data_IF_922408918680
#
_entry.id   IF_922408918680
#
_cell.length_a   1.000
_cell.length_b   1.000
_cell.length_c   1.000
_cell.angle_alpha   90.00
_cell.angle_beta   90.00
_cell.angle_gamma   90.00
#
_symmetry.space_group_name_H-M   'P 1'
#
loop_
_entity.id
_entity.type
_entity.pdbx_description
1 polymer ?
#
# COMPACT_ATOMS: atom_id res chain seq x y z
N UNK A 1 12.71 15.62 24.17
CA UNK A 1 12.66 13.55 24.03
C UNK A 1 10.82 12.85 24.47
N UNK A 2 10.09 14.18 24.79
CA UNK A 2 8.62 14.57 24.92
C UNK A 2 8.19 14.36 23.39
N UNK A 3 8.36 14.96 23.04
CA UNK A 3 7.52 14.90 21.46
C UNK A 3 7.65 13.23 20.55
N UNK A 4 9.05 12.76 20.76
CA UNK A 4 8.96 11.68 19.66
C UNK A 4 8.24 10.77 20.62
N UNK A 5 8.25 10.24 21.40
CA UNK A 5 7.56 9.29 22.67
C UNK A 5 6.06 9.72 22.06
N UNK A 6 5.57 10.61 22.16
CA UNK A 6 3.88 11.10 21.33
C UNK A 6 3.47 10.73 20.06
N UNK A 7 4.72 10.60 19.40
CA UNK A 7 4.85 9.93 18.42
C UNK A 7 4.61 8.72 17.55
N UNK A 8 5.41 7.88 18.56
CA UNK A 8 5.12 6.34 18.72
C UNK A 8 4.35 6.29 19.30
N UNK A 9 3.57 6.80 20.55
CA UNK A 9 2.50 5.67 20.89
C UNK A 9 1.39 6.04 20.03
N UNK A 10 1.38 7.65 19.44
CA UNK A 10 0.20 7.92 18.55
C UNK A 10 0.25 7.08 17.37
N UNK A 11 0.99 6.90 16.63
CA UNK A 11 1.36 5.92 15.31
C UNK A 11 1.35 4.37 15.93
N UNK A 12 1.45 4.04 16.50
CA UNK A 12 0.93 2.67 17.54
C UNK A 12 -0.56 2.53 17.71
N UNK A 13 -1.22 3.68 18.23
CA UNK A 13 -2.94 3.53 18.77
C UNK A 13 -3.93 3.50 16.98
N UNK A 14 -2.77 4.44 16.21
CA UNK A 14 -3.19 4.08 14.67
C UNK A 14 -3.47 2.97 14.19
N UNK A 15 -2.15 1.99 13.81
CA UNK A 15 -1.67 1.00 13.47
C UNK A 15 -2.48 -0.13 13.99
N UNK A 16 -3.15 0.25 15.18
CA UNK A 16 -3.58 -1.00 15.97
C UNK A 16 -5.81 -0.54 15.10
N UNK A 17 -6.22 0.92 15.54
CA UNK A 17 -7.26 0.28 14.73
C UNK A 17 -7.49 0.51 13.23
N UNK A 18 -6.01 0.94 12.58
CA UNK A 18 -6.41 0.54 11.29
C UNK A 18 -6.83 -1.40 11.16
N UNK A 19 -5.66 -1.98 11.98
CA UNK A 19 -5.48 -3.62 11.90
C UNK A 19 -7.23 -3.98 12.09
N UNK A 20 -7.44 -3.59 12.79
CA UNK A 20 -8.58 -3.70 14.19
C UNK A 20 -9.97 -3.65 12.25
N UNK A 21 -10.17 -2.58 11.89
CA UNK A 21 -11.06 -2.40 10.54
C UNK A 21 -10.85 -3.14 9.40
N UNK A 22 -9.56 -3.35 9.93
CA UNK A 22 -8.98 -4.52 8.42
C UNK A 22 -9.64 -5.35 8.82
N UNK A 23 -9.61 -6.00 9.63
CA UNK A 23 -10.40 -7.42 10.45
C UNK A 23 -11.55 -7.54 10.80
N UNK A 24 -12.60 -6.96 10.17
CA UNK A 24 -14.08 -6.43 10.53
C UNK A 24 -14.59 -6.30 11.71
N UNK A 25 -13.72 -5.58 12.76
CA UNK A 25 -14.30 -4.88 14.03
C UNK A 25 -15.03 -4.02 13.75
N UNK A 26 -16.01 -3.75 14.62
CA UNK A 26 -17.27 -2.84 14.54
C UNK A 26 -16.67 -1.19 14.48
N UNK A 27 -17.46 -0.34 13.97
CA UNK A 27 -16.78 1.08 14.41
C UNK A 27 -17.23 1.50 16.02
N UNK A 28 -18.11 1.16 16.58
CA UNK A 28 -18.62 1.16 17.71
C UNK A 28 -17.40 0.32 18.88
N UNK A 29 -17.00 -0.83 18.86
CA UNK A 29 -16.04 -1.49 19.36
C UNK A 29 -14.40 -0.95 19.15
N UNK A 30 -14.10 -0.11 17.87
CA UNK A 30 -13.17 0.76 17.83
C UNK A 30 -13.41 1.88 18.55
N UNK A 31 -14.24 3.18 18.80
CA UNK A 31 -14.81 3.88 19.17
C UNK A 31 -14.56 3.42 20.83
N UNK A 32 -15.09 2.48 20.94
CA UNK A 32 -15.01 2.09 22.89
C UNK A 32 -13.39 1.64 23.14
N UNK A 33 -12.49 1.24 22.30
CA UNK A 33 -11.56 1.16 22.75
C UNK A 33 -10.95 2.62 22.91
N UNK A 34 -11.29 3.13 21.36
CA UNK A 34 -10.56 4.85 21.30
C UNK A 34 -10.83 5.68 22.65
N UNK A 35 -12.08 5.52 23.45
CA UNK A 35 -12.71 5.97 24.25
C UNK A 35 -11.77 5.57 25.81
N UNK A 36 -11.25 4.13 25.76
CA UNK A 36 -10.40 3.36 26.81
C UNK A 36 -8.78 3.98 26.93
N UNK A 37 -8.44 4.62 26.04
CA UNK A 37 -7.31 5.05 25.34
C UNK A 37 -6.18 4.45 25.02
N UNK A 38 -6.62 3.42 24.07
CA UNK A 38 -6.11 1.99 23.51
C UNK A 38 -5.92 1.86 22.41
N UNK A 39 -6.92 2.94 21.20
CA UNK A 39 -7.10 3.23 19.69
C UNK A 39 -7.05 4.07 19.48
N UNK A 40 -7.27 4.73 18.81
CA UNK A 40 -7.88 5.69 17.62
C UNK A 40 -9.51 5.44 17.23
N UNK A 41 -9.95 7.01 17.37
CA UNK A 41 -11.24 6.48 16.98
C UNK A 41 -11.68 6.25 15.33
N UNK A 42 -12.65 5.87 15.26
CA UNK A 42 -13.15 5.41 13.62
C UNK A 42 -12.78 6.42 12.89
N UNK A 43 -13.48 7.57 12.72
CA UNK A 43 -13.11 8.71 12.33
C UNK A 43 -12.07 9.28 11.76
N UNK A 44 -10.73 9.23 12.55
CA UNK A 44 -9.63 9.03 12.34
C UNK A 44 -9.14 8.12 11.60
N UNK A 45 -9.48 6.69 11.63
CA UNK A 45 -9.10 6.08 10.62
C UNK A 45 -9.54 6.26 9.54
N UNK A 46 -10.87 6.67 9.17
CA UNK A 46 -11.52 7.08 7.75
C UNK A 46 -10.99 7.74 7.36
N UNK A 47 -10.26 9.18 8.52
CA UNK A 47 -9.75 10.29 7.42
C UNK A 47 -8.05 9.76 7.20
N UNK A 48 -7.61 9.03 8.10
CA UNK A 48 -6.17 8.59 7.05
C UNK A 48 -6.28 8.17 6.06
N UNK A 49 -7.64 6.55 5.94
CA UNK A 49 -7.83 6.29 4.51
C UNK A 49 -7.64 7.02 3.21
N UNK A 50 -8.82 8.11 3.67
CA UNK A 50 -8.80 9.04 2.88
C UNK A 50 -8.13 9.86 2.44
N UNK A 51 -6.71 9.89 3.23
CA UNK A 51 -5.43 10.85 3.01
C UNK A 51 -4.50 10.21 2.04
N UNK A 52 -4.63 8.57 2.59
CA UNK A 52 -3.81 7.92 1.78
C UNK A 52 -4.85 7.99 0.48
N UNK A 53 -5.75 7.55 -0.06
CA UNK A 53 -6.19 7.51 -1.20
C UNK A 53 -6.28 8.77 -2.07
N UNK A 54 -6.15 9.95 -1.52
CA UNK A 54 -5.98 11.87 -2.07
C UNK A 54 -4.00 11.30 -2.56
N UNK A 55 -3.61 11.23 -1.50
CA UNK A 55 -1.79 11.42 -2.30
C UNK A 55 -1.75 10.06 -2.52
N UNK A 56 -2.74 8.93 -3.00
CA UNK A 56 -2.02 7.86 -3.82
C UNK A 56 -1.62 8.05 -5.63
N UNK A 57 -2.51 8.99 -6.13
CA UNK A 57 -1.97 9.39 -7.57
C UNK A 57 -0.99 10.28 -7.50
N UNK A 58 -0.75 11.24 -6.59
CA UNK A 58 0.31 11.96 -6.66
C UNK A 58 2.27 11.23 -6.82
N UNK A 59 1.67 10.40 -5.41
CA UNK A 59 3.02 9.06 -5.05
C UNK A 59 2.87 8.40 -6.33
N UNK A 60 2.11 8.04 -6.81
CA UNK A 60 2.38 6.97 -8.20
C UNK A 60 2.89 7.92 -9.54
N UNK A 61 2.28 9.30 -9.63
CA UNK A 61 2.89 9.86 -10.60
C UNK A 61 4.29 10.09 -10.61
N UNK A 62 4.72 10.45 -9.09
CA UNK A 62 6.49 10.75 -9.08
C UNK A 62 7.17 9.71 -9.04
N UNK A 63 6.65 8.21 -8.40
CA UNK A 63 7.67 7.16 -8.95
C UNK A 63 7.55 6.83 -10.45
N UNK A 64 6.41 6.89 -10.86
CA UNK A 64 6.34 6.64 -12.25
C UNK A 64 7.54 7.78 -13.17
N UNK A 65 7.57 8.81 -12.49
CA UNK A 65 8.68 9.97 -12.99
C UNK A 65 10.07 9.96 -12.99
N UNK A 66 10.19 9.67 -11.48
CA UNK A 66 11.23 9.09 -11.43
C UNK A 66 11.69 7.38 -11.77
N UNK A 67 11.52 6.50 -12.30
CA UNK A 67 11.25 5.36 -12.82
C UNK A 67 11.81 5.60 -14.22
N UNK A 68 11.02 6.39 -14.83
CA UNK A 68 11.19 6.69 -16.11
C UNK A 68 12.65 7.57 -16.76
N UNK A 69 12.36 8.39 -15.53
CA UNK A 69 14.53 9.60 -15.68
C UNK A 69 15.22 8.09 -15.22
N UNK A 70 15.57 7.13 -14.32
CA UNK A 70 16.50 6.49 -14.35
C UNK A 70 16.27 5.64 -15.44
N UNK A 71 15.13 4.40 -15.94
CA UNK A 71 14.56 4.03 -17.50
C UNK A 71 15.97 4.51 -18.42
N UNK A 72 15.96 6.29 -18.34
CA UNK A 72 16.11 6.78 -19.75
C UNK A 72 17.86 7.32 -19.80
N UNK A 73 18.39 6.30 -18.32
CA UNK A 73 19.79 6.67 -18.27
C UNK A 73 20.83 5.08 -18.03
N UNK A 74 19.22 4.27 -18.68
CA UNK A 74 20.43 3.06 -19.36
C UNK A 74 20.65 3.03 -20.87
N UNK A 75 21.33 2.50 -21.23
CA UNK A 75 22.34 2.17 -22.59
C UNK A 75 20.62 1.60 -23.35
N UNK A 76 20.67 1.74 -24.60
CA UNK A 76 19.58 0.99 -25.53
C UNK A 76 19.56 -0.29 -25.48
N UNK A 77 20.85 -1.08 -25.26
CA UNK A 77 20.58 -2.36 -25.66
C UNK A 77 20.29 -2.91 -23.83
N UNK A 78 20.28 -2.25 -22.42
CA UNK A 78 20.10 -2.40 -21.00
C UNK A 78 18.49 -1.70 -21.23
N UNK A 79 18.31 -1.08 -21.90
CA UNK A 79 16.66 -0.68 -21.62
C UNK A 79 15.80 -2.00 -22.42
N UNK A 80 16.23 -2.34 -23.89
CA UNK A 80 15.33 -3.61 -24.73
C UNK A 80 15.48 -4.68 -23.63
N UNK A 81 16.45 -5.58 -22.86
CA UNK A 81 16.67 -6.33 -21.97
C UNK A 81 15.48 -6.14 -20.55
N UNK A 82 15.60 -5.37 -20.34
CA UNK A 82 14.23 -5.31 -19.12
C UNK A 82 12.38 -5.38 -19.94
N UNK A 83 12.64 -4.67 -20.97
CA UNK A 83 11.38 -4.81 -21.80
C UNK A 83 11.29 -6.38 -22.48
N UNK A 84 12.43 -7.00 -22.96
CA UNK A 84 12.28 -8.69 -23.07
C UNK A 84 11.83 -9.47 -21.81
N UNK A 85 11.92 -9.00 -20.50
CA UNK A 85 11.78 -9.36 -19.22
C UNK A 85 10.72 -9.56 -18.80
N UNK A 86 9.94 -8.22 -19.14
CA UNK A 86 8.63 -7.80 -19.02
C UNK A 86 7.60 -8.61 -19.64
N UNK A 87 7.98 -8.99 -20.89
CA UNK A 87 7.17 -9.30 -21.41
C UNK A 87 6.97 -11.16 -21.52
N UNK A 88 8.41 -11.84 -21.17
CA UNK A 88 8.24 -13.04 -20.66
C UNK A 88 7.76 -13.73 -19.59
N UNK A 89 7.63 -12.68 -18.40
CA UNK A 89 6.37 -12.83 -16.98
C UNK A 89 4.80 -12.81 -17.43
N UNK A 90 4.69 -11.85 -18.76
CA UNK A 90 3.54 -11.87 -19.02
C UNK A 90 2.90 -13.06 -19.83
N UNK A 91 4.03 -13.14 -20.71
CA UNK A 91 3.49 -14.63 -21.25
C UNK A 91 3.60 -15.91 -20.05
N UNK A 92 4.25 -15.96 -19.22
CA UNK A 92 4.57 -16.99 -18.36
C UNK A 92 2.95 -16.76 -17.38
N UNK A 93 2.98 -15.99 -17.17
CA UNK A 93 1.12 -15.44 -16.25
C UNK A 93 0.04 -16.20 -17.22
N UNK A 94 0.06 -15.74 -18.55
CA UNK A 94 -0.59 -16.58 -19.23
C UNK A 94 -0.90 -18.17 -19.79
N UNK A 95 0.53 -18.75 -19.65
CA UNK A 95 0.19 -19.98 -19.37
C UNK A 95 0.19 -20.75 -18.77
N UNK A 96 0.47 -20.15 -17.49
CA UNK A 96 -0.45 -20.85 -15.81
C UNK A 96 -2.11 -20.48 -15.76
N UNK A 97 -2.47 -19.43 -16.26
CA UNK A 97 -3.76 -19.39 -16.02
C UNK A 97 -4.84 -20.28 -17.10
N UNK A 98 -3.74 -20.74 -18.41
CA UNK A 98 -4.39 -21.49 -19.48
C UNK A 98 -4.62 -23.23 -18.73
N UNK A 99 -2.97 -23.49 -18.23
CA UNK A 99 -2.97 -24.90 -17.78
C UNK A 99 -3.71 -25.04 -16.25
N UNK A 100 -4.39 -24.26 -15.64
CA UNK A 100 -4.68 -24.02 -14.65
C UNK A 100 -6.85 -24.11 -14.81
N UNK A 101 -7.06 -23.43 -16.06
CA UNK A 101 -8.43 -23.76 -16.57
C UNK A 101 -8.69 -25.48 -17.20
N UNK A 102 -7.42 -25.90 -17.64
CA UNK A 102 -7.27 -27.05 -18.01
C UNK A 102 -7.66 -28.23 -17.27
N UNK A 103 -6.97 -28.14 -16.39
CA UNK A 103 -7.57 -28.96 -14.92
C UNK A 103 -8.38 -29.23 -13.88
N UNK A 104 -9.50 -28.62 -13.89
CA UNK A 104 -10.85 -27.89 -13.81
C UNK A 104 -11.76 -28.79 -14.28
#
# INVERSE_FOLDING_TARGET
MAGIRNQHVNNFKLGLALYLAGSGVTCDAINTLSSAGVSVTHQTVYNYKKKIADEHPIRYSRRMAQWNSSFSNFDRIEQLSIHFYDNAIEERKEERKMKGAMSS
#
